data_IF_028205979974
#
_entry.id   IF_028205979974
#
_cell.length_a   1.000
_cell.length_b   1.000
_cell.length_c   1.000
_cell.angle_alpha   90.00
_cell.angle_beta   90.00
_cell.angle_gamma   90.00
#
_symmetry.space_group_name_H-M   'P 1'
#
loop_
_entity.id
_entity.type
_entity.pdbx_description
1 polymer ?
#
# COMPACT_ATOMS: atom_id res chain seq x y z
N UNK A 1 2.72 -0.08 6.39
CA UNK A 1 3.81 -0.73 5.45
C UNK A 1 4.41 -1.76 6.16
N UNK A 2 4.71 -2.08 7.65
CA UNK A 2 5.77 -3.28 7.95
C UNK A 2 4.85 -4.19 8.89
N UNK A 3 3.37 -4.02 8.80
CA UNK A 3 2.42 -4.78 9.05
C UNK A 3 2.69 -5.42 10.81
N UNK A 4 3.10 -4.46 11.72
CA UNK A 4 3.07 -4.33 12.91
C UNK A 4 2.05 -3.88 13.88
N UNK A 5 1.75 -4.22 13.23
CA UNK A 5 -0.16 -4.14 14.36
C UNK A 5 -0.96 -5.65 14.67
N UNK A 6 -1.73 -6.09 15.47
CA UNK A 6 -2.04 -6.80 15.89
C UNK A 6 -2.82 -7.81 14.54
N UNK A 7 -2.95 -8.55 14.67
CA UNK A 7 -3.52 -9.32 12.80
C UNK A 7 -5.16 -9.51 13.40
N UNK A 8 -4.72 -9.89 15.10
CA UNK A 8 -6.60 -10.40 15.37
C UNK A 8 -7.16 -8.98 16.39
N UNK A 9 -7.92 -9.33 16.80
CA UNK A 9 -8.85 -8.51 17.39
C UNK A 9 -9.32 -7.27 17.16
N UNK A 10 -8.79 -6.77 15.91
CA UNK A 10 -9.29 -5.37 15.47
C UNK A 10 -10.57 -4.76 15.20
N UNK A 11 -11.25 -4.03 15.89
CA UNK A 11 -12.50 -3.42 15.80
C UNK A 11 -12.55 -2.13 15.39
N UNK A 12 -13.96 -1.58 14.61
CA UNK A 12 -14.27 -0.30 14.84
C UNK A 12 -14.65 0.56 15.97
N UNK A 13 -14.93 1.41 16.19
CA UNK A 13 -15.15 2.20 17.34
C UNK A 13 -17.04 2.03 17.42
N UNK A 14 -17.79 1.39 16.52
CA UNK A 14 -18.81 1.03 16.42
C UNK A 14 -19.13 -0.81 16.99
N UNK A 15 -17.90 -1.18 17.35
CA UNK A 15 -17.71 -2.57 17.76
C UNK A 15 -17.87 -3.66 16.58
N UNK A 16 -17.82 -3.54 15.64
CA UNK A 16 -17.38 -4.32 14.31
C UNK A 16 -16.28 -4.87 14.41
N UNK A 17 -16.11 -5.83 13.97
CA UNK A 17 -14.53 -6.81 13.14
C UNK A 17 -14.27 -6.42 12.70
N UNK A 18 -12.69 -6.23 12.65
CA UNK A 18 -11.54 -5.94 11.26
C UNK A 18 -10.68 -6.58 11.23
N UNK A 19 -10.86 -7.76 9.97
CA UNK A 19 -10.07 -8.00 8.73
C UNK A 19 -9.44 -7.49 8.08
N UNK A 20 -7.95 -7.33 8.29
CA UNK A 20 -7.06 -7.02 6.94
C UNK A 20 -6.73 -8.01 6.29
N UNK A 21 -7.50 -8.52 4.86
CA UNK A 21 -6.92 -9.40 4.06
C UNK A 21 -5.81 -8.85 3.10
N UNK A 22 -5.90 -7.57 2.87
CA UNK A 22 -4.88 -6.95 2.12
C UNK A 22 -4.53 -5.43 2.58
N UNK A 23 -3.60 -4.44 2.92
CA UNK A 23 -3.48 -3.80 2.87
C UNK A 23 -3.44 -2.37 2.06
N UNK A 24 -3.13 -3.21 0.85
CA UNK A 24 -3.02 -2.42 -0.17
C UNK A 24 -2.01 -1.34 -0.69
N UNK A 25 -1.67 -0.55 -1.55
CA UNK A 25 -0.72 -0.08 -2.01
C UNK A 25 -0.47 0.88 -1.10
N UNK A 26 1.02 1.19 -0.41
CA UNK A 26 1.13 2.34 0.13
C UNK A 26 1.47 3.57 -1.00
N UNK A 27 0.77 4.60 -0.28
CA UNK A 27 0.96 5.88 -1.29
C UNK A 27 1.70 6.45 -0.76
N UNK A 28 3.20 7.55 -1.18
CA UNK A 28 4.01 8.23 -1.00
C UNK A 28 3.37 9.68 -1.59
N UNK A 29 2.65 9.70 -2.55
CA UNK A 29 2.22 10.84 -3.01
C UNK A 29 1.09 11.70 -2.17
N UNK A 30 0.17 12.48 -3.09
CA UNK A 30 -1.20 13.13 -2.64
C UNK A 30 -2.10 12.03 -2.92
N UNK A 31 -2.80 12.11 -1.91
CA UNK A 31 -4.03 11.33 -1.64
C UNK A 31 -3.87 10.13 -0.40
N UNK A 32 -5.27 9.41 -0.87
CA UNK A 32 -5.19 8.58 0.61
C UNK A 32 -3.76 7.77 0.88
N UNK A 33 -3.19 7.17 1.88
CA UNK A 33 -1.97 6.58 2.08
C UNK A 33 -2.42 5.35 1.78
N UNK A 34 -3.35 4.45 1.81
CA UNK A 34 -3.26 2.99 1.20
C UNK A 34 -4.49 3.02 0.19
N UNK A 35 -3.86 2.52 -1.17
CA UNK A 35 -4.91 2.13 -2.44
C UNK A 35 -5.05 0.83 -2.32
N UNK A 36 -6.48 0.93 -3.07
CA UNK A 36 -6.72 -0.86 -3.09
C UNK A 36 -7.07 -1.72 -2.08
N UNK A 37 -6.87 -1.53 -0.81
CA UNK A 37 -6.82 -2.11 0.78
C UNK A 37 -8.20 -3.02 0.22
N UNK A 38 -7.69 -4.14 0.98
CA UNK A 38 -9.52 -5.31 1.51
C UNK A 38 -9.76 -5.61 2.72
N UNK A 39 -10.38 -5.10 3.45
CA UNK A 39 -11.34 -4.94 4.64
C UNK A 39 -12.30 -5.63 4.62
N UNK A 40 -12.43 -6.98 5.81
CA UNK A 40 -13.81 -7.69 5.70
C UNK A 40 -13.77 -6.66 7.71
N UNK A 41 -15.20 -5.60 7.41
CA UNK A 41 -15.76 -5.39 8.11
C UNK A 41 -17.10 -6.16 8.66
N UNK A 42 -17.33 -6.78 9.77
CA UNK A 42 -18.78 -7.08 10.23
C UNK A 42 -19.07 -7.95 9.22
N UNK A 43 -18.06 -8.66 8.91
CA UNK A 43 -18.34 -9.87 7.93
C UNK A 43 -18.61 -9.62 6.67
N UNK A 44 -18.61 -8.44 6.12
CA UNK A 44 -18.26 -8.03 4.24
C UNK A 44 -17.03 -7.35 4.33
N UNK A 45 -16.54 -7.86 2.46
CA UNK A 45 -15.70 -7.41 2.37
C UNK A 45 -15.51 -6.52 1.28
N UNK A 46 -14.61 -5.14 1.92
CA UNK A 46 -14.65 -3.71 1.25
C UNK A 46 -13.66 -4.07 0.57
N UNK A 47 -13.42 -3.20 -0.56
CA UNK A 47 -12.10 -2.96 -1.32
C UNK A 47 -12.48 -1.47 -1.60
N UNK A 48 -11.36 -0.51 -1.13
CA UNK A 48 -11.47 0.54 -1.13
C UNK A 48 -10.08 1.42 -0.54
N UNK A 49 -9.97 2.66 -0.25
CA UNK A 49 -8.76 3.21 -0.13
C UNK A 49 -8.85 3.20 1.53
N UNK A 50 -7.72 3.57 2.31
CA UNK A 50 -7.61 3.50 3.72
C UNK A 50 -6.71 4.82 4.04
N UNK A 51 -7.18 5.28 5.08
CA UNK A 51 -6.03 6.87 5.66
C UNK A 51 -6.05 6.64 7.07
N UNK A 52 -4.62 7.26 7.51
CA UNK A 52 -4.50 7.29 8.62
C UNK A 52 -3.69 8.32 9.14
N UNK A 53 -3.77 8.30 10.68
CA UNK A 53 -3.82 9.55 11.30
C UNK A 53 -3.33 9.60 12.66
N UNK A 54 -2.66 10.35 13.40
CA UNK A 54 -2.40 10.01 14.60
C UNK A 54 -4.14 10.61 15.56
N UNK A 55 -4.47 11.74 15.16
CA UNK A 55 -5.76 11.91 15.97
C UNK A 55 -6.90 12.17 14.61
N UNK A 56 -7.87 11.80 14.89
CA UNK A 56 -9.01 11.81 13.97
C UNK A 56 -9.46 13.52 13.52
N UNK A 57 -9.67 13.53 14.08
CA UNK A 57 -9.68 15.48 13.63
C UNK A 57 -8.65 16.18 13.11
N UNK A 58 -7.21 15.42 12.54
CA UNK A 58 -6.12 15.82 11.32
C UNK A 58 -7.01 15.72 9.91
N UNK A 59 -7.96 14.41 10.14
CA UNK A 59 -9.11 14.82 8.94
C UNK A 59 -9.45 16.06 8.44
N UNK A 60 -9.92 16.99 9.20
CA UNK A 60 -10.56 18.49 9.01
C UNK A 60 -8.96 19.27 8.98
N UNK A 61 -8.08 19.11 9.33
CA UNK A 61 -6.74 19.96 9.29
C UNK A 61 -6.32 19.54 8.02
N UNK A 62 -6.35 18.50 7.54
CA UNK A 62 -5.73 18.19 5.80
C UNK A 62 -6.94 18.49 5.02
N UNK A 63 -8.23 18.81 5.39
CA UNK A 63 -9.24 19.00 4.43
C UNK A 63 -9.50 18.32 3.81
N UNK A 64 -9.48 16.96 4.34
CA UNK A 64 -10.54 15.48 3.64
C UNK A 64 -11.58 15.83 3.64
N UNK A 65 -12.40 16.51 4.02
CA UNK A 65 -13.58 16.65 3.83
C UNK A 65 -14.44 17.09 3.11
N UNK A 66 -13.19 18.02 2.24
CA UNK A 66 -13.66 18.87 0.74
C UNK A 66 -12.65 18.08 -0.53
N UNK A 67 -11.84 17.31 -0.01
CA UNK A 67 -11.43 16.72 -1.01
C UNK A 67 -11.79 14.77 -1.75
N UNK A 68 -12.71 15.51 -3.34
CA UNK A 68 -13.33 13.71 -3.64
C UNK A 68 -12.34 12.76 -3.58
N UNK A 69 -10.83 12.71 -3.48
CA UNK A 69 -10.31 11.54 -3.30
C UNK A 69 -10.13 11.27 -2.45
N UNK A 70 -10.80 11.75 -1.32
CA UNK A 70 -11.21 10.73 -0.20
C UNK A 70 -12.36 10.10 0.07
N UNK A 71 -13.62 10.00 -0.94
CA UNK A 71 -14.73 9.62 -1.14
C UNK A 71 -15.30 8.24 -0.74
N UNK A 72 -13.78 7.43 -1.44
CA UNK A 72 -13.47 5.73 -1.69
C UNK A 72 -13.14 5.30 -0.29
N UNK A 73 -12.82 6.32 1.21
CA UNK A 73 -12.12 5.55 1.85
C UNK A 73 -13.20 4.75 2.57
N UNK A 74 -12.55 3.37 2.66
CA UNK A 74 -13.22 2.33 3.47
C UNK A 74 -12.86 2.21 5.10
N UNK A 75 -12.01 2.55 5.58
CA UNK A 75 -11.49 2.81 6.70
C UNK A 75 -10.66 3.74 6.83
N UNK A 76 -11.15 4.30 7.75
CA UNK A 76 -10.36 5.20 8.42
C UNK A 76 -9.57 4.72 9.78
N UNK A 77 -8.58 4.87 9.95
CA UNK A 77 -7.39 4.28 11.12
C UNK A 77 -6.99 5.90 11.88
N UNK A 78 -6.86 6.09 13.28
CA UNK A 78 -5.73 7.17 13.94
C UNK A 78 -6.29 6.31 15.58
N UNK A 79 -4.41 6.84 15.55
CA UNK A 79 -4.26 6.45 17.27
C UNK A 79 -5.09 7.08 18.60
N UNK A 80 -5.79 8.13 17.80
CA UNK A 80 -7.22 8.55 18.65
C UNK A 80 -8.44 9.16 17.72
N UNK A 81 -9.30 8.44 18.27
CA UNK A 81 -10.51 8.93 17.35
C UNK A 81 -11.32 10.04 18.12
N UNK A 82 -11.16 11.15 18.49
CA UNK A 82 -11.65 12.25 19.18
C UNK A 82 -12.74 12.75 18.30
N UNK A 83 -13.07 12.61 17.09
CA UNK A 83 -14.36 12.82 16.37
C UNK A 83 -14.65 11.84 15.00
N UNK A 84 -16.18 12.33 14.69
CA UNK A 84 -16.50 11.47 13.84
C UNK A 84 -15.81 12.13 12.22
N UNK A 85 -15.00 11.47 11.05
CA UNK A 85 -15.06 11.75 9.75
C UNK A 85 -16.07 11.78 9.30
N UNK A 86 -16.13 12.94 7.97
CA UNK A 86 -17.17 12.41 7.14
C UNK A 86 -16.59 13.24 6.11
N UNK A 87 -17.10 12.73 4.39
CA UNK A 87 -16.14 12.74 3.37
C UNK A 87 -16.85 13.79 2.92
N UNK A 88 -16.35 13.98 1.67
CA UNK A 88 -16.97 15.49 0.62
C UNK A 88 -18.52 15.29 0.69
N UNK A 89 -18.84 13.34 0.06
CA UNK A 89 -20.05 12.88 0.02
C UNK A 89 -21.49 13.14 1.11
N UNK A 90 -20.81 13.63 1.95
CA UNK A 90 -21.07 12.77 3.51
C UNK A 90 -21.05 12.07 4.23
N UNK A 91 -20.81 10.41 3.46
CA UNK A 91 -20.86 9.28 3.98
C UNK A 91 -19.85 9.62 5.59
N UNK A 92 -19.95 8.63 6.48
CA UNK A 92 -19.03 8.35 7.44
C UNK A 92 -18.38 7.33 7.30
N UNK A 93 -16.75 7.27 7.03
CA UNK A 93 -16.26 5.97 6.66
C UNK A 93 -16.00 5.51 8.17
N UNK A 94 -16.43 3.96 8.44
CA UNK A 94 -15.87 3.13 9.73
C UNK A 94 -14.10 3.66 10.16
N UNK A 95 -14.69 4.31 11.37
CA UNK A 95 -13.23 4.53 12.44
C UNK A 95 -12.75 3.22 13.19
N UNK A 96 -11.46 2.89 12.92
CA UNK A 96 -10.41 2.15 13.97
C UNK A 96 -9.53 2.78 14.61
N UNK A 97 -9.61 2.76 16.27
CA UNK A 97 -8.13 3.06 16.49
C UNK A 97 -7.26 2.02 16.64
N UNK A 98 -5.70 2.20 16.06
CA UNK A 98 -4.68 1.87 16.48
C UNK A 98 -3.60 2.61 17.30
N UNK A 99 -3.58 1.46 18.12
CA UNK A 99 -2.18 1.84 18.80
C UNK A 99 -1.34 1.22 18.54
N UNK A 100 0.30 2.06 18.58
CA UNK A 100 1.23 1.39 18.15
C UNK A 100 1.84 0.98 19.79
N UNK A 101 2.48 -0.70 20.06
CA UNK A 101 3.03 -0.58 21.17
C UNK A 101 4.46 -0.25 21.29
N UNK A 102 4.39 0.46 23.03
CA UNK A 102 6.10 1.23 23.37
C UNK A 102 6.56 0.94 23.02
N UNK A 103 6.84 -0.67 22.77
CA UNK A 103 8.03 -1.29 22.46
C UNK A 103 8.99 -0.95 21.12
N UNK A 104 7.14 -0.56 20.12
CA UNK A 104 7.66 -0.84 18.59
C UNK A 104 8.01 0.98 18.52
N UNK A 105 7.67 1.79 19.06
CA UNK A 105 7.65 3.56 19.00
C UNK A 105 9.36 3.20 19.86
N UNK A 106 9.58 2.95 20.69
CA UNK A 106 11.13 3.08 21.61
C UNK A 106 11.73 3.06 20.33
N UNK A 107 11.89 1.66 19.78
CA UNK A 107 12.69 1.32 18.75
C UNK A 107 13.06 2.04 17.49
N UNK A 108 11.77 2.64 17.52
CA UNK A 108 11.07 2.94 16.03
C UNK A 108 12.45 4.51 16.23
N UNK A 109 12.31 5.19 17.00
CA UNK A 109 13.38 6.69 17.06
C UNK A 109 14.66 6.17 17.31
N UNK A 110 15.53 5.29 18.05
CA UNK A 110 16.56 4.50 17.76
C UNK A 110 16.86 4.28 16.46
N UNK A 111 15.43 4.16 15.46
CA UNK A 111 16.36 3.65 14.55
C UNK A 111 15.89 4.49 13.01
N UNK A 112 15.55 5.63 13.52
CA UNK A 112 15.78 6.81 12.83
C UNK A 112 16.56 7.94 12.85
N UNK A 113 17.55 7.50 14.24
CA UNK A 113 18.73 8.50 14.53
C UNK A 113 20.07 7.55 14.82
N UNK A 114 19.48 6.59 13.91
CA UNK A 114 21.07 5.79 13.91
C UNK A 114 21.39 6.04 11.99
N UNK A 115 22.58 6.51 12.17
CA UNK A 115 23.18 6.77 10.95
C UNK A 115 23.70 5.62 9.78
N UNK A 116 23.93 4.39 10.59
CA UNK A 116 24.51 3.23 9.73
C UNK A 116 23.64 2.45 9.46
N UNK A 117 24.05 2.34 8.10
CA UNK A 117 22.79 1.68 6.90
C UNK A 117 23.16 0.07 6.79
N UNK A 118 22.31 -1.07 6.84
CA UNK A 118 20.85 -0.67 7.49
C UNK A 118 20.85 -0.98 8.61
N UNK A 119 20.16 -0.29 9.17
CA UNK A 119 19.29 -0.25 10.54
C UNK A 119 19.65 -1.06 11.52
N UNK A 120 19.43 -2.46 10.92
CA UNK A 120 19.76 -3.66 11.60
C UNK A 120 21.00 -4.13 11.29
N UNK A 121 22.01 -3.15 11.06
CA UNK A 121 23.40 -3.77 10.87
C UNK A 121 24.35 -4.52 12.10
N UNK A 122 23.81 -3.85 13.02
CA UNK A 122 24.58 -4.32 14.59
C UNK A 122 23.62 -6.04 15.10
N UNK A 123 23.09 -6.32 14.43
CA UNK A 123 22.02 -7.84 14.72
C UNK A 123 22.63 -8.77 13.38
N UNK A 124 22.84 -8.25 12.54
CA UNK A 124 23.23 -9.15 11.16
C UNK A 124 24.15 -10.03 11.40
N UNK A 125 25.41 -9.36 12.39
CA UNK A 125 26.49 -10.23 12.28
C UNK A 125 26.17 -11.50 13.23
N UNK A 126 25.36 -11.41 14.16
CA UNK A 126 25.12 -12.31 15.18
C UNK A 126 24.23 -14.07 14.83
N UNK A 127 23.36 -13.31 13.45
CA UNK A 127 22.73 -14.26 12.68
C UNK A 127 23.63 -15.52 12.21
N UNK A 128 22.97 -16.46 12.40
CA UNK A 128 24.02 -18.25 11.94
C UNK A 128 23.89 -17.51 10.05
N UNK A 129 24.52 -17.82 9.26
CA UNK A 129 24.78 -17.85 7.98
C UNK A 129 23.84 -18.54 7.33
N UNK A 130 23.20 -19.70 7.44
CA UNK A 130 21.82 -20.08 7.47
C UNK A 130 20.89 -19.35 7.29
N UNK A 131 20.71 -19.24 8.57
CA UNK A 131 19.19 -18.02 8.54
C UNK A 131 19.68 -17.05 7.73
N UNK A 132 20.70 -15.92 7.67
CA UNK A 132 20.85 -15.46 6.65
C UNK A 132 20.68 -15.63 5.06
N UNK A 133 21.56 -16.62 4.92
CA UNK A 133 21.28 -17.35 3.41
C UNK A 133 19.65 -17.24 3.24
N UNK A 134 18.98 -18.75 3.96
CA UNK A 134 17.12 -18.56 4.34
C UNK A 134 16.79 -17.79 3.91
N UNK A 135 16.66 -16.23 4.46
CA UNK A 135 16.26 -15.39 4.78
C UNK A 135 16.32 -14.49 3.26
N UNK A 136 17.50 -14.62 2.87
CA UNK A 136 17.49 -13.61 1.59
C UNK A 136 17.27 -14.73 0.63
N UNK A 137 17.62 -15.91 0.46
CA UNK A 137 16.34 -16.37 -0.69
C UNK A 137 15.06 -16.74 -0.09
N UNK A 138 14.45 -16.16 0.48
CA UNK A 138 13.25 -15.79 0.80
C UNK A 138 12.59 -15.13 -0.04
N UNK A 139 13.62 -13.58 0.59
CA UNK A 139 13.04 -12.27 -0.13
C UNK A 139 13.61 -12.27 -1.78
N UNK A 140 14.46 -13.23 -2.03
CA UNK A 140 14.31 -13.07 -3.41
C UNK A 140 13.38 -13.70 -4.21
N UNK A 141 13.21 -14.52 -3.88
CA UNK A 141 11.63 -15.70 -4.09
C UNK A 141 10.21 -14.49 -4.51
N UNK A 142 9.80 -14.22 -3.19
CA UNK A 142 9.59 -13.57 -2.62
C UNK A 142 8.91 -11.99 -3.93
N UNK A 143 10.23 -11.43 -4.28
CA UNK A 143 10.74 -10.55 -4.95
C UNK A 143 10.06 -10.99 -6.39
N UNK A 144 10.53 -12.15 -6.62
CA UNK A 144 10.49 -12.77 -8.42
C UNK A 144 8.78 -13.09 -8.45
N UNK A 145 8.10 -13.36 -7.21
CA UNK A 145 6.88 -13.47 -7.39
C UNK A 145 5.73 -12.26 -7.70
N UNK A 146 6.21 -11.75 -7.11
CA UNK A 146 5.40 -9.71 -6.98
C UNK A 146 5.72 -9.76 -8.49
N UNK A 147 7.00 -9.53 -9.16
CA UNK A 147 7.28 -8.92 -10.43
C UNK A 147 6.98 -10.23 -11.11
N UNK A 148 6.62 -11.15 -11.48
CA UNK A 148 6.19 -12.56 -12.04
C UNK A 148 4.59 -12.27 -12.28
N UNK A 149 3.95 -11.70 -11.02
CA UNK A 149 2.07 -11.64 -11.10
C UNK A 149 2.36 -10.50 -11.43
N UNK A 150 3.04 -9.23 -11.30
CA UNK A 150 3.02 -7.87 -12.20
C UNK A 150 2.83 -8.10 -13.80
N UNK A 151 3.59 -8.68 -14.29
CA UNK A 151 3.37 -9.22 -15.61
C UNK A 151 2.56 -9.86 -16.29
N UNK A 152 2.16 -11.12 -14.95
CA UNK A 152 0.78 -11.82 -15.55
C UNK A 152 -0.25 -11.04 -15.85
N UNK A 153 -0.41 -10.08 -14.52
CA UNK A 153 -1.89 -9.31 -14.51
C UNK A 153 -1.33 -7.83 -16.01
N UNK A 154 -0.46 -7.57 -16.69
CA UNK A 154 -0.30 -6.61 -17.45
C UNK A 154 -0.17 -7.32 -18.90
N UNK A 155 -0.21 -8.81 -19.33
CA UNK A 155 -0.18 -9.69 -20.24
C UNK A 155 -1.61 -10.15 -20.55
N UNK A 156 -2.51 -9.97 -19.25
CA UNK A 156 -3.78 -10.05 -19.15
C UNK A 156 -5.21 -8.55 -19.42
N UNK A 157 -4.19 -7.75 -18.91
CA UNK A 157 -4.71 -6.15 -19.50
C UNK A 157 -4.71 -6.21 -20.89
N UNK A 158 -3.43 -6.80 -21.32
CA UNK A 158 -3.00 -6.57 -23.15
C UNK A 158 -3.60 -7.72 -23.57
N UNK A 159 -4.82 -8.35 -23.61
CA UNK A 159 -5.68 -8.92 -23.91
C UNK A 159 -4.78 -10.58 -24.47
N UNK A 160 -4.12 -10.68 -23.93
CA UNK A 160 -2.75 -11.49 -24.34
C UNK A 160 -1.18 -11.50 -24.85
N UNK A 161 -1.46 -10.00 -25.40
CA UNK A 161 -0.27 -9.40 -26.18
C UNK A 161 0.86 -9.76 -25.65
N UNK A 162 1.79 -10.71 -25.40
CA UNK A 162 3.34 -10.01 -24.78
C UNK A 162 4.07 -8.55 -25.20
N UNK A 163 3.94 -8.66 -26.84
CA UNK A 163 4.18 -7.42 -27.35
C UNK A 163 4.12 -6.15 -26.57
N UNK A 164 2.86 -6.28 -26.31
CA UNK A 164 2.23 -4.52 -25.70
C UNK A 164 1.87 -4.85 -24.24
N UNK A 165 2.42 -5.64 -23.48
CA UNK A 165 2.65 -6.02 -22.38
C UNK A 165 4.48 -5.76 -21.68
N UNK A 166 5.18 -5.84 -22.83
CA UNK A 166 6.24 -5.81 -22.70
C UNK A 166 6.79 -4.26 -22.91
N UNK A 167 6.20 -3.32 -23.69
CA UNK A 167 6.10 -2.07 -24.41
C UNK A 167 5.85 -1.18 -22.71
N UNK A 168 4.34 -1.50 -22.17
CA UNK A 168 4.06 -1.25 -21.25
C UNK A 168 4.71 -1.10 -19.54
N UNK A 169 5.37 -2.36 -19.65
CA UNK A 169 6.34 -2.27 -18.63
C UNK A 169 7.39 -1.86 -18.33
N UNK A 170 8.04 -1.58 -19.89
CA UNK A 170 9.52 -0.79 -20.56
C UNK A 170 8.80 0.92 -20.16
N UNK A 171 7.73 1.16 -20.16
CA UNK A 171 7.10 2.69 -20.23
C UNK A 171 7.35 2.83 -18.70
N UNK A 172 6.48 1.92 -17.64
CA UNK A 172 6.22 2.03 -16.63
C UNK A 172 8.11 2.02 -16.15
N UNK A 173 8.73 1.28 -16.36
CA UNK A 173 10.31 1.60 -15.86
C UNK A 173 10.92 3.19 -16.25
N UNK A 174 10.37 3.70 -17.27
CA UNK A 174 10.76 4.78 -17.44
C UNK A 174 10.69 5.85 -16.84
N UNK A 175 9.56 5.81 -16.15
CA UNK A 175 8.94 6.25 -15.20
C UNK A 175 9.27 6.48 -13.62
N UNK A 176 10.97 5.66 -13.44
CA UNK A 176 11.33 5.55 -12.00
C UNK A 176 10.53 6.12 -10.63
N UNK A 177 9.74 4.83 -10.36
CA UNK A 177 8.99 5.03 -9.36
C UNK A 177 7.51 6.26 -9.22
N UNK A 178 8.30 7.29 -9.55
CA UNK A 178 7.11 8.16 -8.85
C UNK A 178 6.01 8.56 -10.61
N UNK A 179 6.60 8.19 -11.37
CA UNK A 179 5.85 8.57 -12.53
C UNK A 179 5.50 7.35 -13.45
N UNK A 180 6.14 6.17 -12.67
CA UNK A 180 5.55 4.32 -13.77
C UNK A 180 4.25 4.61 -13.63
N UNK A 181 3.27 4.68 -13.36
CA UNK A 181 1.92 5.00 -13.00
C UNK A 181 1.17 5.30 -13.99
N UNK A 182 2.07 6.42 -14.34
CA UNK A 182 1.48 7.68 -14.90
C UNK A 182 1.67 6.91 -16.59
N UNK A 183 3.27 6.96 -16.95
CA UNK A 183 3.95 6.28 -18.03
C UNK A 183 3.06 4.83 -18.40
N UNK A 184 2.71 3.41 -17.46
CA UNK A 184 2.18 2.81 -17.34
C UNK A 184 0.47 3.35 -18.00
N UNK A 185 -0.55 4.14 -17.32
CA UNK A 185 -1.51 4.33 -18.05
C UNK A 185 -1.46 4.97 -19.71
N UNK A 186 -0.23 5.76 -19.85
CA UNK A 186 -0.40 6.38 -21.12
C UNK A 186 -0.10 5.25 -22.03
N UNK A 187 0.82 4.47 -21.69
CA UNK A 187 1.77 3.37 -22.58
C UNK A 187 0.88 2.55 -23.40
N UNK A 188 -0.84 2.17 -22.13
CA UNK A 188 -1.71 1.49 -22.61
C UNK A 188 -2.45 2.26 -23.41
N UNK A 189 -2.85 3.07 -23.80
CA UNK A 189 -3.73 4.02 -24.47
C UNK A 189 -2.90 4.14 -26.03
N UNK A 190 -1.26 3.67 -26.22
CA UNK A 190 -0.90 3.38 -27.64
C UNK A 190 -1.24 2.33 -28.29
N UNK A 191 -1.20 2.01 -29.40
CA UNK A 191 -1.89 1.09 -29.65
C UNK A 191 -0.71 0.57 -30.69
N UNK A 192 -0.19 -0.77 -30.59
CA UNK A 192 1.49 -0.88 -31.21
C UNK A 192 0.91 -1.35 -32.27
N UNK A 193 0.81 -0.86 -33.30
CA UNK A 193 0.85 -1.08 -34.40
C UNK A 193 2.06 -0.30 -35.26
N UNK A 194 3.14 0.34 -34.29
CA UNK A 194 4.22 1.15 -35.20
C UNK A 194 4.74 -0.28 -35.76
N UNK A 195 5.22 -0.37 -37.21
CA UNK A 195 5.91 -1.16 -37.64
C UNK A 195 5.48 -2.75 -38.16
N UNK A 196 4.58 -3.50 -38.09
CA UNK A 196 4.11 -4.18 -39.21
C UNK A 196 4.25 -3.07 -40.71
N UNK A 197 5.32 -3.21 -41.31
CA UNK A 197 5.16 -2.97 -42.97
C UNK A 197 4.21 -4.34 -43.64
N UNK A 198 3.10 -3.86 -43.69
CA UNK A 198 2.77 -5.15 -44.82
C UNK A 198 3.82 -5.33 -45.79
N UNK A 199 4.17 -6.31 -46.17
CA UNK A 199 4.69 -6.87 -47.09
C UNK A 199 3.72 -7.25 -48.05
#
# INVERSE_FOLDING_TARGET
KHKMFPLTGLKTTDGQEVEVIDPGLHNRNAGPDFFNAKVKIGGTLWVGNVEIHDRASDWFLHRHDRDPHYNNIILHVAESVDVDVKTKQGDYPPQMRLQVPAPVREHYEELLTTDAYPPCYRIIPDLSRLMVHSWMSALQTERLEQKTEAIAQRVKDCDGSWEAAYFVTLARNYGFGINGDAFETWAKLIPLQIGRASC
#
